data_IF_868696089087
#
_entry.id   IF_868696089087
#
_cell.length_a   1.000
_cell.length_b   1.000
_cell.length_c   1.000
_cell.angle_alpha   90.00
_cell.angle_beta   90.00
_cell.angle_gamma   90.00
#
_symmetry.space_group_name_H-M   'P 1'
#
loop_
_entity.id
_entity.type
_entity.pdbx_description
1 polymer ?
#
# COMPACT_ATOMS: atom_id res chain seq x y z
N UNK A 1 -5.89 24.63 6.96
CA UNK A 1 -6.64 23.56 7.36
C UNK A 1 -7.05 23.05 6.07
N UNK A 2 -7.47 23.26 4.82
CA UNK A 2 -7.73 22.96 3.53
C UNK A 2 -6.48 21.90 3.02
N UNK A 3 -4.76 21.95 3.58
CA UNK A 3 -4.16 20.94 3.23
C UNK A 3 -4.29 19.69 3.62
N UNK A 4 -5.06 19.76 4.73
CA UNK A 4 -5.22 18.45 5.87
C UNK A 4 -6.70 18.13 5.04
N UNK A 5 -6.88 18.26 4.46
CA UNK A 5 -8.52 17.66 4.68
C UNK A 5 -8.14 17.18 2.77
N UNK A 6 -7.28 17.68 2.20
CA UNK A 6 -6.72 17.45 0.60
C UNK A 6 -5.75 15.93 0.87
N UNK A 7 -4.83 15.76 2.05
CA UNK A 7 -4.29 15.05 2.04
C UNK A 7 -4.90 13.66 2.76
N UNK A 8 -5.87 13.95 3.34
CA UNK A 8 -6.82 12.76 4.03
C UNK A 8 -7.70 12.32 2.97
N UNK A 9 -8.52 13.00 1.54
CA UNK A 9 -9.07 12.99 0.77
C UNK A 9 -7.94 11.66 0.09
N UNK A 10 -7.09 12.36 -0.53
CA UNK A 10 -5.82 11.45 -1.25
C UNK A 10 -5.64 10.24 -0.38
N UNK A 11 -5.20 10.35 0.43
CA UNK A 11 -4.99 8.87 1.50
C UNK A 11 -6.19 7.98 1.79
N UNK A 12 -7.50 8.03 1.55
CA UNK A 12 -8.91 7.56 1.26
C UNK A 12 -9.25 7.09 -0.19
N UNK A 13 -8.40 7.83 -0.99
CA UNK A 13 -8.48 7.27 -2.31
C UNK A 13 -7.47 6.48 -3.06
N UNK A 14 -6.67 6.52 -2.55
CA UNK A 14 -5.42 5.86 -2.98
C UNK A 14 -5.54 4.31 -2.04
N UNK A 15 -5.94 4.24 -0.58
CA UNK A 15 -5.83 2.92 -0.11
C UNK A 15 -7.61 2.45 -0.92
N UNK A 16 -7.93 3.18 -1.06
CA UNK A 16 -9.85 2.69 -1.40
C UNK A 16 -9.27 1.75 -3.36
N UNK A 17 -8.34 2.52 -3.66
CA UNK A 17 -8.15 2.33 -5.43
C UNK A 17 -6.97 0.88 -4.96
N UNK A 18 -6.10 0.72 -3.97
CA UNK A 18 -5.06 -0.10 -3.35
C UNK A 18 -6.27 -1.47 -2.85
N UNK A 19 -6.62 -1.43 -2.33
CA UNK A 19 -8.14 -2.53 -2.02
C UNK A 19 -9.00 -2.80 -3.38
N UNK A 20 -9.05 -2.15 -4.06
CA UNK A 20 -9.73 -2.55 -5.04
C UNK A 20 -9.01 -3.52 -6.13
N UNK A 21 -7.71 -2.71 -6.37
CA UNK A 21 -6.68 -3.74 -7.82
C UNK A 21 -6.40 -4.71 -6.93
N UNK A 22 -5.84 -4.95 -5.81
CA UNK A 22 -5.83 -6.50 -5.03
C UNK A 22 -6.91 -7.40 -5.21
N UNK A 23 -8.28 -6.71 -4.97
CA UNK A 23 -9.58 -7.53 -5.07
C UNK A 23 -9.89 -7.92 -6.24
N UNK A 24 -9.62 -7.41 -7.59
CA UNK A 24 -9.15 -7.67 -8.92
C UNK A 24 -8.40 -8.35 -8.91
N UNK A 25 -6.89 -8.55 -8.79
CA UNK A 25 -6.03 -9.16 -9.04
C UNK A 25 -6.56 -10.67 -8.43
N UNK A 26 -7.15 -11.03 -7.69
CA UNK A 26 -7.73 -12.32 -6.85
C UNK A 26 -9.04 -12.98 -7.45
N UNK A 27 -9.31 -11.74 -8.28
CA UNK A 27 -10.96 -12.15 -9.40
C UNK A 27 -10.21 -13.02 -10.75
N UNK A 28 -9.48 -11.62 -11.43
CA UNK A 28 -8.40 -12.73 -11.90
C UNK A 28 -7.77 -13.87 -12.24
N UNK A 29 -6.93 -13.86 -11.00
CA UNK A 29 -6.64 -15.31 -10.22
C UNK A 29 -7.08 -16.39 -10.54
N UNK A 30 -8.63 -16.04 -10.09
CA UNK A 30 -9.86 -17.17 -10.29
C UNK A 30 -10.29 -16.92 -11.13
N UNK A 31 -10.29 -16.77 -12.35
CA UNK A 31 -10.50 -16.72 -13.73
C UNK A 31 -9.83 -17.30 -14.46
N UNK A 32 -8.79 -17.43 -14.28
CA UNK A 32 -6.79 -17.62 -14.91
C UNK A 32 -6.81 -16.43 -15.95
N UNK A 33 -6.90 -15.27 -15.84
CA UNK A 33 -6.91 -14.43 -16.43
C UNK A 33 -5.31 -13.69 -16.42
N UNK A 34 -4.68 -12.46 -17.41
CA UNK A 34 -3.71 -12.03 -16.65
C UNK A 34 -4.08 -11.25 -15.57
N UNK A 35 -2.79 -11.61 -14.57
CA UNK A 35 -2.70 -11.03 -13.44
C UNK A 35 -2.16 -9.85 -13.35
N UNK A 36 -2.19 -9.20 -12.59
CA UNK A 36 -1.66 -7.23 -12.54
C UNK A 36 -0.21 -7.59 -12.02
N UNK A 37 0.80 -6.57 -12.80
CA UNK A 37 1.96 -6.49 -12.55
C UNK A 37 2.05 -6.57 -10.73
N UNK A 38 3.65 -7.15 -10.66
CA UNK A 38 3.65 -6.36 -9.06
C UNK A 38 4.33 -5.38 -8.92
N UNK A 39 4.81 -4.80 -10.33
CA UNK A 39 5.39 -3.39 -9.87
C UNK A 39 3.89 -1.89 -10.20
N UNK A 40 3.16 -2.35 -10.77
CA UNK A 40 2.07 -1.70 -10.08
C UNK A 40 1.45 -1.59 -8.84
N UNK A 41 1.53 -3.04 -7.89
CA UNK A 41 1.05 -2.81 -6.87
C UNK A 41 2.06 -2.38 -5.98
N UNK A 42 3.26 -2.31 -5.89
CA UNK A 42 4.54 -1.91 -5.09
C UNK A 42 4.44 -0.27 -5.77
N UNK A 43 3.55 0.22 -6.64
CA UNK A 43 3.85 1.72 -7.30
C UNK A 43 2.49 2.39 -5.94
N UNK A 44 1.36 1.21 -5.98
CA UNK A 44 0.41 2.27 -5.10
C UNK A 44 0.70 2.12 -3.73
N UNK A 45 1.53 1.09 -3.13
CA UNK A 45 2.38 0.52 -2.02
C UNK A 45 3.07 2.31 -1.93
N UNK A 46 4.14 2.69 -2.74
CA UNK A 46 4.96 4.09 -2.66
C UNK A 46 3.89 5.66 -2.93
N UNK A 47 2.84 5.46 -3.33
CA UNK A 47 1.71 6.48 -3.02
C UNK A 47 1.09 6.42 -2.00
N UNK A 48 1.55 6.00 -1.13
CA UNK A 48 0.41 5.91 -0.22
C UNK A 48 -0.77 4.56 0.67
N UNK A 49 -0.47 3.56 -0.18
CA UNK A 49 -1.53 2.60 -0.04
C UNK A 49 -1.21 1.80 0.43
N UNK A 50 0.16 1.59 1.42
CA UNK A 50 0.60 0.72 1.82
C UNK A 50 -0.30 0.00 2.78
N UNK A 51 -1.34 0.54 3.84
CA UNK A 51 -2.09 -0.17 4.50
C UNK A 51 -3.08 -0.60 3.84
N UNK A 52 -3.82 -0.50 3.13
CA UNK A 52 -5.00 -0.90 2.41
C UNK A 52 -4.27 -2.67 1.66
N UNK A 53 -3.02 -2.02 1.64
CA UNK A 53 -2.09 -3.24 0.74
C UNK A 53 -1.72 -4.42 1.68
N UNK A 54 -1.43 -4.11 2.79
CA UNK A 54 -0.94 -4.82 4.29
C UNK A 54 -2.84 -5.69 4.54
N UNK A 55 -3.47 -4.93 4.71
CA UNK A 55 -4.93 -5.80 4.52
C UNK A 55 -5.63 -6.39 3.88
N UNK A 56 -5.46 -6.29 2.54
CA UNK A 56 -5.96 -6.55 1.71
C UNK A 56 -4.78 -8.18 1.15
N UNK A 57 -4.08 -8.28 1.45
CA UNK A 57 -2.56 -9.44 1.49
C UNK A 57 -3.56 -10.36 2.65
N UNK A 58 -3.82 -9.70 4.04
CA UNK A 58 -4.08 -10.40 5.06
C UNK A 58 -5.48 -11.14 4.46
N UNK A 59 -6.25 -10.23 4.09
CA UNK A 59 -7.98 -10.97 3.71
C UNK A 59 -8.29 -11.48 2.90
N UNK A 60 -6.87 -11.78 1.80
CA UNK A 60 -7.24 -12.47 0.52
C UNK A 60 -6.69 -13.39 0.32
N UNK A 61 -5.36 -13.56 1.27
CA UNK A 61 -4.87 -14.88 1.48
C UNK A 61 -3.84 -15.31 0.30
N UNK A 62 -3.48 -13.97 -0.65
CA UNK A 62 -3.07 -14.04 -1.95
C UNK A 62 -2.03 -13.19 -2.10
N UNK A 63 -1.14 -13.50 -2.95
CA UNK A 63 0.50 -13.31 -3.06
C UNK A 63 1.12 -12.97 -1.60
N UNK A 64 0.89 -13.50 -0.32
CA UNK A 64 1.63 -13.28 0.60
C UNK A 64 2.85 -14.84 0.63
N UNK A 65 3.20 -15.32 0.15
CA UNK A 65 4.35 -16.66 -0.33
C UNK A 65 5.46 -15.97 -1.03
N UNK A 66 5.44 -15.10 -2.32
CA UNK A 66 6.55 -14.69 -2.85
C UNK A 66 6.78 -13.82 -1.58
N UNK A 67 8.47 -13.97 -1.27
CA UNK A 67 9.54 -13.55 -0.17
C UNK A 67 10.17 -12.59 -1.13
N UNK A 68 9.96 -12.41 -1.99
CA UNK A 68 10.86 -11.39 -2.83
C UNK A 68 9.58 -9.69 -2.93
N UNK A 69 8.29 -10.33 -2.94
CA UNK A 69 7.36 -9.71 -3.15
C UNK A 69 7.06 -8.83 -1.70
N UNK A 70 7.24 -9.61 -0.86
CA UNK A 70 7.18 -9.44 0.60
C UNK A 70 8.53 -8.22 0.83
N UNK A 71 9.71 -8.39 0.62
CA UNK A 71 10.13 -7.82 1.05
C UNK A 71 10.54 -6.83 0.72
N UNK A 72 10.24 -6.21 -0.60
CA UNK A 72 9.93 -5.17 -1.54
C UNK A 72 8.38 -4.31 -0.91
N UNK A 73 7.72 -5.03 -0.38
CA UNK A 73 6.81 -4.43 0.23
C UNK A 73 6.76 -3.70 1.74
N UNK A 74 7.55 -4.64 2.72
CA UNK A 74 8.01 -4.32 3.52
C UNK A 74 8.86 -3.39 3.71
N UNK A 75 10.31 -3.24 3.00
CA UNK A 75 11.00 -2.01 2.57
C UNK A 75 10.28 -0.48 2.41
N UNK A 76 9.01 -0.51 1.75
CA UNK A 76 8.46 0.46 1.48
C UNK A 76 7.36 0.93 2.69
N UNK A 77 7.03 -0.14 3.62
CA UNK A 77 6.34 0.31 4.91
C UNK A 77 7.21 0.81 5.99
N UNK A 78 8.51 0.35 5.77
CA UNK A 78 9.59 1.10 6.60
C UNK A 78 10.33 2.11 6.35
N UNK A 79 10.42 2.82 5.14
CA UNK A 79 10.53 4.14 4.29
C UNK A 79 9.64 5.10 4.89
N UNK A 80 8.30 4.45 4.83
CA UNK A 80 7.13 5.71 5.48
C UNK A 80 7.17 5.53 6.84
N UNK A 81 6.97 4.73 7.89
CA UNK A 81 7.18 4.34 9.01
C UNK A 81 8.25 5.32 9.77
N UNK A 82 9.66 5.45 9.14
CA UNK A 82 11.05 6.07 9.67
C UNK A 82 10.80 7.42 9.09
N UNK A 83 10.07 7.60 7.99
CA UNK A 83 10.01 8.82 7.69
C UNK A 83 9.18 9.71 8.25
N UNK A 84 7.55 9.72 8.63
CA UNK A 84 6.95 9.66 9.76
C UNK A 84 7.61 9.69 11.79
N UNK A 85 8.13 8.88 11.95
CA UNK A 85 8.77 8.83 13.03
C UNK A 85 9.80 9.89 12.64
N UNK A 86 11.00 9.93 11.84
CA UNK A 86 11.69 11.29 11.67
C UNK A 86 10.91 12.95 12.24
N UNK A 87 9.95 12.84 11.19
CA UNK A 87 9.07 14.22 11.67
C UNK A 87 8.65 14.39 12.74
N UNK A 88 8.04 13.12 13.35
CA UNK A 88 7.65 13.34 14.74
C UNK A 88 8.34 13.62 16.15
N UNK A 89 9.74 13.33 15.47
CA UNK A 89 11.24 13.75 16.35
C UNK A 89 11.35 15.02 16.41
N UNK A 90 11.52 15.82 14.97
CA UNK A 90 12.08 16.71 14.47
C UNK A 90 10.83 17.69 15.34
N UNK A 91 9.77 17.50 15.05
CA UNK A 91 8.76 18.70 15.61
C UNK A 91 8.40 18.33 16.94
N UNK A 92 8.86 17.19 17.61
CA UNK A 92 9.11 17.32 19.17
C UNK A 92 10.26 17.98 19.78
N UNK A 93 11.02 18.05 19.05
CA UNK A 93 12.66 19.13 19.52
C UNK A 93 13.03 20.30 19.06
N UNK A 94 11.80 21.20 18.52
CA UNK A 94 11.73 22.26 18.34
C UNK A 94 10.75 23.20 18.87
#
# INVERSE_FOLDING_TARGET
>A
MTLWILSLGWLALINLVTFQVWAADKRRAIRRERRVPEATLLRLCWLGGWPAAGLSMRMFRHKSVKRDFKRKFNGIVWFHVLGMVGTIIAFQTF
#
